data_IF_743455057319
#
_entry.id   IF_743455057319
#
_cell.length_a   1.000
_cell.length_b   1.000
_cell.length_c   1.000
_cell.angle_alpha   90.00
_cell.angle_beta   90.00
_cell.angle_gamma   90.00
#
_symmetry.space_group_name_H-M   'P 1'
#
loop_
_entity.id
_entity.type
_entity.pdbx_description
1 polymer ?
#
# COMPACT_ATOMS: atom_id res chain seq x y z
N UNK A 1 -6.62 -12.03 3.85
CA UNK A 1 -6.67 -10.19 4.01
C UNK A 1 -5.56 -10.07 4.98
N UNK A 2 -5.28 -8.62 4.50
CA UNK A 2 -4.40 -7.90 5.74
C UNK A 2 -5.05 -6.69 5.42
N UNK A 3 -4.92 -6.27 7.55
CA UNK A 3 -6.32 -4.89 6.86
C UNK A 3 -4.78 -3.74 7.07
N UNK A 4 -4.92 -2.72 6.58
CA UNK A 4 -3.86 -1.49 5.90
C UNK A 4 -3.87 -0.77 7.71
N UNK A 5 -2.84 -0.84 8.32
CA UNK A 5 -2.53 -0.37 9.93
C UNK A 5 -2.82 1.48 9.82
N UNK A 6 -3.23 2.13 8.57
CA UNK A 6 -3.00 3.60 8.15
C UNK A 6 -4.87 3.70 8.48
N UNK A 7 -5.45 3.07 7.68
CA UNK A 7 -6.08 3.05 7.57
C UNK A 7 -7.69 2.39 7.87
N UNK A 8 -7.54 1.18 8.27
CA UNK A 8 -8.24 0.32 8.46
C UNK A 8 -8.52 -0.76 7.46
N UNK A 9 -8.38 -0.67 6.19
CA UNK A 9 -9.16 -0.94 5.31
C UNK A 9 -8.58 -2.46 4.78
N UNK A 10 -9.66 -3.05 4.50
CA UNK A 10 -9.32 -5.00 4.44
C UNK A 10 -8.56 -4.86 2.70
N UNK A 11 -7.49 -5.39 3.01
CA UNK A 11 -7.02 -5.89 1.33
C UNK A 11 -6.79 -6.79 1.30
N UNK A 12 -6.18 -7.04 -0.17
CA UNK A 12 -6.26 -9.32 -0.22
C UNK A 12 -4.95 -9.24 0.30
N UNK A 13 -4.02 -10.72 0.56
CA UNK A 13 -3.09 -10.85 0.99
C UNK A 13 -2.05 -10.11 0.49
N UNK A 14 -2.31 -10.76 -1.13
CA UNK A 14 -1.24 -10.22 -1.65
C UNK A 14 -1.05 -8.88 -2.02
N UNK A 15 -2.33 -8.06 -2.11
CA UNK A 15 -2.10 -6.50 -2.23
C UNK A 15 -0.50 -5.90 -1.77
N UNK A 16 -0.07 -5.16 -3.08
CA UNK A 16 1.39 -5.02 -2.44
C UNK A 16 1.34 -3.29 -1.76
N UNK A 17 -0.02 -2.30 -2.19
CA UNK A 17 -0.21 -0.90 -1.74
C UNK A 17 -2.09 -1.44 -1.39
N UNK A 18 -2.31 -0.28 -0.20
CA UNK A 18 -3.28 0.08 -0.05
C UNK A 18 -4.56 0.37 -0.94
N UNK A 19 -5.51 -0.22 -1.61
CA UNK A 19 -6.20 0.41 -2.17
C UNK A 19 -6.96 1.53 -2.17
N UNK A 20 -6.86 2.14 -0.63
CA UNK A 20 -8.07 2.91 -0.43
C UNK A 20 -6.80 4.01 0.01
N UNK A 21 -6.24 4.25 0.43
CA UNK A 21 -5.23 5.05 1.36
C UNK A 21 -3.74 5.09 0.14
N UNK A 22 -2.85 3.80 -0.36
CA UNK A 22 -1.62 3.88 -0.89
C UNK A 22 -0.59 3.20 -0.53
N UNK A 23 -1.09 3.19 1.21
CA UNK A 23 0.21 2.69 2.28
C UNK A 23 0.44 1.27 1.08
N UNK A 24 1.83 1.07 1.36
CA UNK A 24 2.93 0.11 0.92
C UNK A 24 3.06 -1.13 1.97
N UNK A 25 2.64 -2.30 1.85
CA UNK A 25 2.91 -3.35 2.32
C UNK A 25 3.91 -4.11 2.40
N UNK A 26 4.51 -3.44 1.17
CA UNK A 26 6.62 -4.33 0.66
C UNK A 26 7.13 -4.07 1.90
N UNK A 27 7.41 -4.62 2.91
CA UNK A 27 8.64 -4.60 3.85
C UNK A 27 9.98 -4.28 2.67
N UNK A 28 10.60 -3.04 2.39
CA UNK A 28 11.99 -3.43 2.24
C UNK A 28 12.77 -2.04 1.50
N UNK A 29 13.55 -1.40 1.85
CA UNK A 29 14.22 -0.19 1.76
C UNK A 29 14.32 -0.32 -0.01
N UNK A 30 13.71 0.87 -0.77
CA UNK A 30 13.97 0.91 -1.85
C UNK A 30 12.61 2.04 -2.73
N UNK A 31 13.15 2.97 -2.93
CA UNK A 31 12.19 4.04 -3.52
C UNK A 31 11.69 3.56 -4.93
N UNK A 32 10.40 3.63 -4.75
CA UNK A 32 9.80 4.35 -6.24
C UNK A 32 8.12 3.92 -5.72
N UNK A 33 7.59 5.19 -5.63
CA UNK A 33 6.05 5.72 -5.53
C UNK A 33 6.20 6.48 -6.55
N UNK A 34 6.43 5.92 -7.61
CA UNK A 34 6.12 7.65 -8.67
C UNK A 34 4.70 7.79 -8.98
N UNK A 35 4.32 8.50 -7.88
CA UNK A 35 2.80 9.10 -8.32
C UNK A 35 3.25 10.27 -9.48
N UNK A 36 2.79 9.90 -10.40
CA UNK A 36 3.24 10.61 -11.61
C UNK A 36 1.74 11.10 -11.52
N UNK A 37 1.98 13.01 -11.16
CA UNK A 37 0.57 13.61 -11.16
C UNK A 37 0.94 15.17 -11.97
N UNK A 38 1.43 14.79 -13.24
CA UNK A 38 0.91 15.39 -14.84
C UNK A 38 1.18 14.79 -15.58
#
# INVERSE_FOLDING_TARGET
MKICPKCGEKNNKEARFCTKCGYNFGTGSGSAQNKSKK
#
